data_IF_862877095309
#
_entry.id   IF_862877095309
#
_cell.length_a   1.000
_cell.length_b   1.000
_cell.length_c   1.000
_cell.angle_alpha   90.00
_cell.angle_beta   90.00
_cell.angle_gamma   90.00
#
_symmetry.space_group_name_H-M   'P 1'
#
loop_
_entity.id
_entity.type
_entity.pdbx_description
1 polymer ?
#
# COMPACT_ATOMS: atom_id res chain seq x y z
N UNK A 1 43.00 -48.28 -38.72
CA UNK A 1 42.93 -47.15 -38.81
C UNK A 1 41.35 -46.40 -39.13
N UNK A 2 40.52 -47.57 -39.65
CA UNK A 2 39.09 -46.96 -40.02
C UNK A 2 38.35 -47.09 -38.86
N UNK A 3 38.53 -47.88 -37.99
CA UNK A 3 37.97 -47.64 -36.29
C UNK A 3 37.76 -46.32 -35.95
N UNK A 4 38.95 -46.47 -35.73
CA UNK A 4 39.23 -44.80 -35.08
C UNK A 4 39.02 -43.54 -35.48
N UNK A 5 38.42 -43.60 -37.06
CA UNK A 5 37.71 -42.56 -37.62
C UNK A 5 36.43 -43.05 -37.26
N UNK A 6 35.89 -43.88 -37.45
CA UNK A 6 34.15 -43.85 -36.66
C UNK A 6 33.90 -43.82 -35.36
N UNK A 7 34.93 -43.62 -34.28
CA UNK A 7 34.56 -43.62 -32.97
C UNK A 7 35.03 -41.94 -32.90
N UNK A 8 35.77 -41.48 -33.59
CA UNK A 8 35.87 -39.53 -33.42
C UNK A 8 34.50 -39.26 -33.85
N UNK A 9 33.93 -39.55 -35.30
CA UNK A 9 32.88 -39.18 -35.87
C UNK A 9 31.08 -39.74 -34.93
N UNK A 10 30.99 -40.94 -34.53
CA UNK A 10 30.78 -40.37 -33.11
C UNK A 10 30.27 -39.85 -32.13
N UNK A 11 31.67 -39.17 -31.54
CA UNK A 11 32.16 -38.36 -30.72
C UNK A 11 31.33 -37.27 -31.46
N UNK A 12 31.83 -36.80 -32.21
CA UNK A 12 31.38 -35.76 -32.65
C UNK A 12 29.64 -35.43 -32.78
N UNK A 13 29.23 -36.33 -33.50
CA UNK A 13 27.53 -36.23 -33.60
C UNK A 13 27.06 -36.14 -31.70
N UNK A 14 27.49 -37.06 -30.87
CA UNK A 14 27.12 -36.94 -29.58
C UNK A 14 27.07 -35.54 -29.28
N UNK A 15 28.46 -34.95 -29.31
CA UNK A 15 28.56 -34.06 -28.66
C UNK A 15 27.71 -32.94 -29.30
N UNK A 16 27.33 -32.56 -30.48
CA UNK A 16 26.17 -31.80 -31.28
C UNK A 16 24.99 -32.18 -31.14
N UNK A 17 24.94 -33.47 -31.16
CA UNK A 17 23.48 -34.03 -30.46
C UNK A 17 23.25 -33.28 -28.82
N UNK A 18 24.03 -32.90 -28.15
CA UNK A 18 23.58 -32.90 -26.82
C UNK A 18 23.69 -31.43 -26.98
N UNK A 19 24.58 -30.51 -27.36
CA UNK A 19 24.44 -29.28 -27.73
C UNK A 19 23.15 -28.98 -28.18
N UNK A 20 22.63 -29.29 -29.23
CA UNK A 20 21.29 -29.60 -29.81
C UNK A 20 20.23 -29.02 -28.61
N UNK A 21 20.53 -30.42 -27.66
CA UNK A 21 19.37 -30.52 -27.14
C UNK A 21 19.68 -29.20 -25.71
N UNK A 22 21.00 -28.80 -25.46
CA UNK A 22 20.74 -27.42 -24.32
C UNK A 22 20.02 -26.92 -24.98
N UNK A 23 20.50 -26.43 -26.48
CA UNK A 23 19.71 -24.72 -26.68
C UNK A 23 18.61 -25.16 -26.67
N UNK A 24 18.09 -25.84 -27.55
CA UNK A 24 16.66 -26.15 -27.26
C UNK A 24 15.97 -26.31 -26.27
N UNK A 25 16.68 -27.05 -25.04
CA UNK A 25 15.71 -26.59 -23.85
C UNK A 25 15.94 -25.43 -22.95
N UNK A 26 17.16 -24.97 -23.26
CA UNK A 26 17.84 -23.93 -23.15
C UNK A 26 16.46 -22.48 -23.97
N UNK A 27 16.67 -22.69 -24.73
CA UNK A 27 16.26 -21.27 -25.09
C UNK A 27 14.33 -21.48 -25.20
N UNK A 28 13.83 -22.83 -24.95
CA UNK A 28 12.26 -23.06 -24.40
C UNK A 28 12.35 -22.36 -23.03
N UNK A 29 13.38 -22.44 -22.12
CA UNK A 29 13.30 -21.89 -20.38
C UNK A 29 13.14 -20.60 -20.77
N UNK A 30 14.51 -20.00 -22.02
CA UNK A 30 14.63 -18.61 -21.49
C UNK A 30 13.00 -17.65 -22.69
N UNK A 31 12.91 -18.36 -23.02
CA UNK A 31 11.62 -17.67 -23.93
C UNK A 31 10.13 -18.11 -22.45
N UNK A 32 9.90 -19.02 -21.71
CA UNK A 32 9.16 -18.99 -20.43
C UNK A 32 9.32 -17.71 -19.50
N UNK A 33 10.58 -17.03 -19.38
CA UNK A 33 11.35 -15.84 -18.87
C UNK A 33 11.82 -14.93 -19.32
N UNK A 34 11.39 -14.61 -20.38
CA UNK A 34 11.46 -13.69 -21.56
C UNK A 34 11.11 -11.98 -20.78
N UNK A 35 9.98 -11.73 -20.06
CA UNK A 35 9.60 -10.90 -19.82
C UNK A 35 10.84 -10.67 -18.36
N UNK A 36 11.22 -11.49 -17.40
CA UNK A 36 12.51 -11.05 -16.54
C UNK A 36 13.31 -11.00 -16.79
N UNK A 37 13.83 -11.78 -18.20
CA UNK A 37 15.75 -11.79 -18.62
C UNK A 37 15.32 -10.35 -19.09
N UNK A 38 14.54 -9.78 -19.82
CA UNK A 38 14.26 -8.52 -20.52
C UNK A 38 14.56 -7.34 -19.64
N UNK A 39 13.77 -7.65 -18.07
CA UNK A 39 13.93 -6.40 -17.55
C UNK A 39 14.71 -6.44 -16.61
N UNK A 40 15.69 -7.32 -16.45
CA UNK A 40 17.23 -7.87 -16.05
C UNK A 40 18.54 -7.14 -16.84
N UNK A 41 18.02 -7.69 -18.38
CA UNK A 41 18.85 -6.66 -19.14
C UNK A 41 18.26 -5.55 -19.46
N UNK A 42 17.51 -4.74 -18.96
CA UNK A 42 16.70 -3.36 -19.09
C UNK A 42 16.65 -3.13 -20.92
N UNK A 43 16.43 -4.56 -21.48
CA UNK A 43 15.66 -4.41 -22.89
C UNK A 43 14.41 -4.46 -23.15
N UNK A 44 13.55 -4.18 -24.30
CA UNK A 44 12.64 -3.48 -24.48
C UNK A 44 12.00 -4.89 -25.28
N UNK A 45 10.71 -5.41 -24.80
CA UNK A 45 10.20 -6.41 -25.44
C UNK A 45 9.28 -5.99 -26.61
N UNK A 46 9.03 -4.49 -26.93
CA UNK A 46 8.17 -3.74 -28.12
C UNK A 46 9.18 -3.04 -28.94
N UNK A 47 8.32 -3.88 -30.03
CA UNK A 47 8.80 -2.24 -30.89
C UNK A 47 7.97 -1.66 -31.27
N UNK A 48 8.17 0.12 -30.98
CA UNK A 48 7.13 0.77 -31.24
C UNK A 48 6.79 1.15 -32.90
N UNK A 49 5.89 0.34 -33.66
CA UNK A 49 5.30 0.90 -34.61
C UNK A 49 4.93 2.20 -34.87
N UNK A 50 5.79 3.42 -35.26
CA UNK A 50 4.69 4.35 -35.52
C UNK A 50 4.36 4.09 -36.79
N UNK A 51 3.49 4.79 -36.96
CA UNK A 51 2.27 4.66 -38.13
C UNK A 51 2.69 5.94 -39.26
N UNK A 52 3.02 5.72 -40.47
CA UNK A 52 3.86 6.61 -41.25
C UNK A 52 3.05 7.93 -41.51
N UNK A 53 1.16 7.76 -40.85
CA UNK A 53 0.41 9.15 -40.96
C UNK A 53 -0.10 9.20 -39.71
N UNK A 54 0.64 8.89 -38.66
CA UNK A 54 0.45 9.92 -37.33
C UNK A 54 1.21 11.14 -37.25
N UNK A 55 1.19 12.35 -36.64
CA UNK A 55 1.92 13.31 -36.10
C UNK A 55 2.50 12.51 -34.97
N UNK A 56 3.74 12.65 -34.72
CA UNK A 56 4.34 12.39 -34.10
C UNK A 56 4.25 12.28 -32.61
N UNK A 57 3.98 11.41 -31.55
CA UNK A 57 3.74 11.21 -30.11
C UNK A 57 3.93 12.46 -29.36
N UNK A 58 3.89 13.72 -30.11
CA UNK A 58 4.23 15.23 -29.30
C UNK A 58 2.84 15.18 -28.54
N UNK A 59 1.51 15.03 -28.86
CA UNK A 59 0.05 14.94 -27.92
C UNK A 59 0.01 14.17 -26.45
N UNK A 60 1.35 13.66 -26.65
CA UNK A 60 1.57 12.76 -24.97
C UNK A 60 2.85 13.71 -24.22
N UNK A 61 2.95 14.71 -24.44
CA UNK A 61 3.50 15.54 -23.30
C UNK A 61 2.49 15.35 -22.22
N UNK A 62 3.45 14.69 -20.99
CA UNK A 62 3.15 15.09 -19.82
C UNK A 62 2.61 16.20 -19.00
N UNK A 63 1.86 17.04 -18.29
CA UNK A 63 1.68 17.83 -17.82
C UNK A 63 2.74 18.23 -16.67
N UNK A 64 3.73 17.31 -16.32
CA UNK A 64 4.99 17.04 -15.69
C UNK A 64 5.94 16.69 -16.23
N UNK A 65 6.62 18.09 -16.98
CA UNK A 65 7.58 18.20 -17.57
C UNK A 65 8.26 19.49 -17.27
N UNK A 66 9.69 19.57 -16.94
CA UNK A 66 10.26 20.57 -16.79
C UNK A 66 10.39 21.08 -18.50
N UNK A 67 11.05 22.66 -18.59
CA UNK A 67 11.70 22.73 -19.88
C UNK A 67 12.71 22.05 -20.14
N UNK A 68 13.20 21.56 -19.85
CA UNK A 68 14.71 20.65 -20.38
C UNK A 68 14.07 19.44 -20.60
N UNK A 69 12.82 18.98 -20.39
CA UNK A 69 11.96 17.65 -20.44
C UNK A 69 12.38 16.52 -19.32
N UNK A 70 13.00 16.98 -18.72
CA UNK A 70 13.25 15.97 -17.10
C UNK A 70 11.61 15.60 -16.70
N UNK A 71 11.35 15.04 -16.22
CA UNK A 71 9.81 14.97 -14.85
C UNK A 71 10.28 15.47 -14.06
N UNK A 72 9.21 16.10 -13.83
CA UNK A 72 8.69 17.19 -12.67
C UNK A 72 8.11 16.04 -11.61
N UNK A 73 8.67 15.57 -10.53
CA UNK A 73 8.04 14.42 -9.74
C UNK A 73 7.71 15.31 -8.79
N UNK A 74 7.85 16.44 -8.66
CA UNK A 74 7.23 17.60 -7.54
C UNK A 74 5.72 17.99 -7.60
N UNK A 75 5.73 18.38 -8.82
CA UNK A 75 4.41 18.86 -9.67
C UNK A 75 3.26 17.69 -9.85
N UNK A 76 3.81 16.66 -10.17
CA UNK A 76 2.95 15.24 -10.28
C UNK A 76 2.67 14.88 -9.26
N UNK A 77 3.34 14.74 -7.73
CA UNK A 77 2.82 14.79 -5.98
C UNK A 77 1.65 15.59 -5.84
N UNK A 78 2.21 17.06 -6.19
CA UNK A 78 1.01 18.26 -5.72
C UNK A 78 -0.07 18.09 -6.85
N UNK A 79 0.01 17.46 -7.84
CA UNK A 79 -1.49 17.67 -8.72
C UNK A 79 -2.24 16.13 -7.75
N UNK A 80 -1.68 14.96 -8.02
CA UNK A 80 -2.23 13.85 -7.06
C UNK A 80 -2.82 13.81 -5.50
N UNK A 81 -1.99 14.84 -4.68
CA UNK A 81 -2.62 15.24 -3.31
C UNK A 81 -3.79 15.97 -3.67
N UNK A 82 -4.01 16.83 -4.42
CA UNK A 82 -4.81 17.84 -5.08
C UNK A 82 -5.98 16.82 -5.66
N UNK A 83 -5.78 15.86 -6.48
CA UNK A 83 -7.41 15.23 -6.58
C UNK A 83 -7.87 14.38 -5.77
N UNK A 84 -6.44 13.82 -5.00
CA UNK A 84 -7.01 13.25 -3.92
C UNK A 84 -7.82 13.94 -2.85
N UNK A 85 -7.90 14.62 -2.40
CA UNK A 85 -8.54 15.61 -1.64
C UNK A 85 -9.78 16.15 -1.99
N UNK A 86 -9.71 16.64 -3.75
CA UNK A 86 -10.96 16.26 -3.71
C UNK A 86 -11.95 15.41 -4.23
N UNK A 87 -11.20 13.95 -4.34
CA UNK A 87 -12.02 13.01 -4.25
C UNK A 87 -13.03 12.58 -3.14
N UNK A 88 -11.77 12.83 -2.09
CA UNK A 88 -12.07 12.60 -0.57
C UNK A 88 -13.39 13.13 -0.49
N UNK A 89 -13.31 14.49 -0.53
CA UNK A 89 -14.24 15.58 -0.39
C UNK A 89 -15.82 15.26 -1.32
N UNK A 90 -15.77 15.10 -2.51
CA UNK A 90 -16.49 14.56 -3.00
C UNK A 90 -17.32 13.03 -2.81
N UNK A 91 -16.65 12.26 -2.28
CA UNK A 91 -16.95 11.50 -2.42
C UNK A 91 -17.54 10.62 -0.24
N UNK A 92 -16.92 11.62 0.66
CA UNK A 92 -17.32 12.00 1.46
C UNK A 92 -18.81 11.90 2.07
N UNK A 93 -19.95 11.64 2.64
CA UNK A 93 -21.07 11.15 2.66
C UNK A 93 -21.47 11.34 4.18
N UNK A 94 -22.29 12.57 4.37
CA UNK A 94 -22.83 12.79 5.81
C UNK A 94 -24.32 11.94 5.84
N UNK A 95 -24.13 10.70 6.17
CA UNK A 95 -25.63 10.44 6.09
C UNK A 95 -26.45 10.37 7.58
N UNK A 96 -25.85 11.44 8.72
CA UNK A 96 -27.20 11.82 8.98
C UNK A 96 -26.01 12.74 9.96
N UNK A 97 -27.41 14.09 10.03
CA UNK A 97 -26.50 15.14 10.92
C UNK A 97 -27.35 15.43 12.21
N UNK A 98 -27.97 14.80 13.36
CA UNK A 98 -28.95 15.95 14.28
C UNK A 98 -28.42 16.45 14.79
N UNK A 99 -28.99 18.26 14.88
CA UNK A 99 -29.07 18.62 15.82
C UNK A 99 -27.69 19.84 15.55
N UNK A 100 -27.65 19.66 14.14
CA UNK A 100 -26.31 20.34 13.79
C UNK A 100 -24.93 20.24 13.88
N UNK A 101 -24.18 18.97 14.48
CA UNK A 101 -23.09 18.34 15.17
C UNK A 101 -22.29 18.45 14.63
N UNK A 102 -22.63 18.43 13.30
CA UNK A 102 -21.27 18.91 12.20
C UNK A 102 -21.44 20.16 11.81
N UNK A 103 -20.55 20.94 10.43
CA UNK A 103 -19.76 20.82 11.12
C UNK A 103 -19.05 21.40 12.81
N UNK A 104 -17.92 21.06 13.20
CA UNK A 104 -17.60 21.20 14.40
C UNK A 104 -17.21 23.10 14.39
N UNK A 105 -17.34 23.74 15.43
CA UNK A 105 -17.19 24.74 15.59
C UNK A 105 -15.49 24.86 15.63
N UNK A 106 -14.63 26.10 15.88
CA UNK A 106 -13.00 25.95 16.33
C UNK A 106 -12.98 26.49 17.15
N UNK A 107 -11.83 25.96 17.80
CA UNK A 107 -11.59 25.62 19.25
C UNK A 107 -12.56 23.99 19.88
N UNK A 108 -13.34 23.58 19.23
CA UNK A 108 -14.39 22.31 19.64
C UNK A 108 -12.83 21.88 20.37
N UNK A 109 -13.31 21.18 21.61
CA UNK A 109 -12.43 20.15 22.30
C UNK A 109 -12.95 18.49 21.86
N UNK A 110 -12.17 17.82 21.36
CA UNK A 110 -12.66 16.23 20.83
C UNK A 110 -11.83 15.24 20.99
N UNK A 111 -12.39 14.20 21.60
CA UNK A 111 -12.17 12.56 21.91
C UNK A 111 -12.55 12.00 20.57
N UNK A 112 -11.36 11.55 20.57
CA UNK A 112 -11.42 10.32 19.34
C UNK A 112 -10.98 8.78 19.98
N UNK A 113 -11.80 7.71 19.78
CA UNK A 113 -12.26 6.44 20.06
C UNK A 113 -11.64 5.34 18.78
N UNK A 114 -10.94 4.62 19.25
CA UNK A 114 -10.83 3.29 17.77
C UNK A 114 -8.87 3.35 17.69
N UNK A 115 -8.84 2.33 17.47
CA UNK A 115 -7.30 2.07 17.17
C UNK A 115 -7.02 2.66 16.33
N UNK A 116 -8.15 2.70 15.04
CA UNK A 116 -7.64 3.23 13.75
C UNK A 116 -7.18 5.02 13.91
N UNK A 117 -7.51 5.09 14.89
CA UNK A 117 -6.77 6.62 15.31
C UNK A 117 -5.73 6.95 15.42
N UNK A 118 -5.28 5.70 15.95
CA UNK A 118 -3.58 5.58 16.29
C UNK A 118 -3.12 5.06 14.61
N UNK A 119 -3.46 3.53 14.04
CA UNK A 119 -2.87 3.46 13.25
C UNK A 119 -4.11 3.06 11.99
N UNK A 120 -3.78 3.72 11.32
CA UNK A 120 -4.90 4.15 10.27
C UNK A 120 -4.38 2.53 9.46
N UNK A 121 -5.50 2.46 8.34
CA UNK A 121 -5.64 1.21 7.18
C UNK A 121 -5.22 2.34 5.84
N UNK A 122 -4.64 1.87 5.43
CA UNK A 122 -3.91 3.04 4.80
C UNK A 122 -3.90 2.39 2.79
N UNK A 123 -4.52 1.24 2.78
CA UNK A 123 -4.24 0.47 1.62
C UNK A 123 -4.66 -1.10 2.07
N UNK A 124 -5.29 -1.49 1.15
CA UNK A 124 -5.88 -3.13 1.79
C UNK A 124 -4.51 -4.18 1.30
N UNK A 125 -5.04 -5.29 1.74
CA UNK A 125 -4.03 -6.50 1.83
C UNK A 125 -4.11 -6.97 0.12
N UNK A 126 -2.93 -7.60 0.11
CA UNK A 126 -1.94 -8.73 -1.30
C UNK A 126 -1.95 -7.07 -1.98
N UNK A 127 -2.04 -7.55 -3.46
CA UNK A 127 -1.92 -6.68 -4.74
C UNK A 127 -1.90 -5.22 -4.28
N UNK A 128 -3.30 -5.31 -3.93
CA UNK A 128 -3.34 -3.88 -3.29
C UNK A 128 -3.22 -2.34 -2.30
N UNK A 129 -1.93 -3.29 -1.55
CA UNK A 129 -0.87 -2.61 -0.61
C UNK A 129 0.22 -1.63 -1.51
N UNK A 130 -0.13 -0.55 -0.77
CA UNK A 130 1.00 0.93 -1.15
C UNK A 130 1.70 0.85 -0.40
N UNK A 131 2.65 1.13 -0.39
CA UNK A 131 3.90 1.98 0.57
C UNK A 131 3.80 3.11 0.68
N UNK A 132 2.73 3.50 1.63
CA UNK A 132 2.60 5.16 1.49
C UNK A 132 3.60 5.43 2.38
N UNK A 133 4.48 7.03 1.92
CA UNK A 133 5.50 7.27 2.76
C UNK A 133 5.00 8.75 3.14
N UNK A 134 4.07 8.65 2.97
CA UNK A 134 3.16 10.61 3.46
C UNK A 134 2.01 10.56 3.87
N UNK A 135 1.35 10.57 4.73
CA UNK A 135 -0.01 10.16 5.60
C UNK A 135 -0.11 11.57 6.41
N UNK A 136 -1.25 12.34 6.35
CA UNK A 136 -1.50 13.39 7.20
C UNK A 136 -2.62 12.24 7.99
N UNK A 137 -2.71 12.30 9.61
CA UNK A 137 -3.45 11.65 10.45
C UNK A 137 -4.39 12.44 10.82
N UNK A 138 -5.80 11.78 11.39
CA UNK A 138 -6.51 12.73 12.08
C UNK A 138 -6.41 13.49 12.83
N UNK A 139 -5.65 13.52 14.20
CA UNK A 139 -5.71 14.15 14.77
C UNK A 139 -4.92 15.55 14.47
N UNK A 140 -3.41 15.02 13.35
CA UNK A 140 -3.03 16.23 12.85
C UNK A 140 -4.15 17.29 12.14
N UNK A 141 -4.92 16.56 11.28
CA UNK A 141 -5.78 17.56 10.71
C UNK A 141 -6.34 18.16 11.40
N UNK A 142 -7.32 17.56 12.66
CA UNK A 142 -8.24 18.62 13.63
C UNK A 142 -7.04 19.87 14.07
N UNK A 143 -5.94 19.60 14.32
CA UNK A 143 -4.88 20.57 14.71
C UNK A 143 -4.62 21.57 13.88
N UNK A 144 -4.64 21.11 12.48
CA UNK A 144 -4.25 22.42 11.28
C UNK A 144 -5.47 22.79 11.53
N UNK A 145 -6.77 21.98 11.96
CA UNK A 145 -8.04 23.04 11.72
C UNK A 145 -8.35 23.80 13.09
N UNK A 146 -7.98 23.54 13.96
CA UNK A 146 -8.05 24.33 14.72
C UNK A 146 -9.19 23.91 16.07
N UNK A 147 -8.94 22.18 15.73
CA UNK A 147 -9.83 21.72 16.82
C UNK A 147 -8.57 20.79 17.75
N UNK A 148 -9.29 21.21 19.16
CA UNK A 148 -8.40 20.40 20.31
C UNK A 148 -8.53 18.79 20.56
N UNK A 149 -7.92 18.30 20.06
CA UNK A 149 -7.57 16.94 20.23
C UNK A 149 -7.46 16.53 21.62
N UNK A 150 -7.94 15.49 22.37
CA UNK A 150 -7.79 14.70 23.47
C UNK A 150 -6.48 14.50 23.92
N UNK A 151 -5.04 14.95 23.67
CA UNK A 151 -3.66 13.97 23.93
C UNK A 151 -3.24 13.26 24.65
N UNK A 152 -4.21 12.58 26.06
CA UNK A 152 -4.39 11.38 26.12
C UNK A 152 -4.42 10.48 25.92
N UNK A 153 -6.53 10.36 25.48
CA UNK A 153 -6.64 9.05 24.83
C UNK A 153 -6.23 8.95 23.82
N UNK A 154 -5.09 10.36 22.66
CA UNK A 154 -4.45 9.61 21.70
C UNK A 154 -3.29 9.22 21.57
N UNK A 155 -2.62 9.41 23.02
CA UNK A 155 -1.36 8.46 23.27
C UNK A 155 -1.75 7.39 23.90
N UNK A 156 -2.60 7.26 24.74
CA UNK A 156 -3.18 5.47 24.83
C UNK A 156 -3.20 4.77 23.54
N UNK A 157 -3.74 5.10 22.77
CA UNK A 157 -4.50 4.50 21.29
C UNK A 157 -2.93 4.65 20.87
N UNK A 158 -2.35 5.25 20.55
CA UNK A 158 -0.59 5.22 19.90
C UNK A 158 0.10 4.32 20.62
N UNK A 159 0.08 4.39 22.21
CA UNK A 159 1.11 2.74 23.29
C UNK A 159 0.45 1.57 22.71
N UNK A 160 -0.92 1.26 22.62
CA UNK A 160 -1.89 0.62 22.56
C UNK A 160 -1.26 -0.31 20.71
N UNK A 161 -0.78 0.28 19.87
CA UNK A 161 -1.52 -0.09 18.51
C UNK A 161 -0.31 -0.74 18.11
N UNK A 162 0.90 -0.74 18.94
CA UNK A 162 1.64 -1.73 18.74
C UNK A 162 1.38 -3.16 19.21
N UNK A 163 0.51 -3.49 20.00
CA UNK A 163 -0.32 -4.21 20.21
C UNK A 163 -1.55 -5.27 19.38
N UNK A 164 -2.58 -4.13 19.48
CA UNK A 164 -3.65 -4.22 18.23
C UNK A 164 -3.74 -4.08 17.03
N UNK A 165 -3.35 -3.18 16.64
CA UNK A 165 -2.75 -2.58 15.38
C UNK A 165 -2.10 -3.14 14.31
N UNK A 166 -1.88 -4.41 14.90
CA UNK A 166 -0.65 -5.37 13.60
C UNK A 166 -0.87 -5.58 12.22
N UNK A 167 -2.17 -5.07 11.58
CA UNK A 167 -2.86 -6.19 10.33
C UNK A 167 -1.91 -5.85 9.57
N UNK A 168 -1.18 -4.79 8.97
CA UNK A 168 -0.11 -4.93 7.94
C UNK A 168 1.42 -4.89 7.89
N UNK A 169 1.89 -4.96 9.15
CA UNK A 169 3.32 -4.72 9.14
C UNK A 169 3.93 -6.53 9.19
N UNK A 170 3.31 -7.50 9.85
CA UNK A 170 3.74 -8.83 8.99
C UNK A 170 3.39 -9.26 7.48
N UNK A 171 2.49 -8.52 6.65
CA UNK A 171 2.68 -8.70 5.35
C UNK A 171 4.23 -8.41 4.46
N UNK A 172 4.04 -6.96 4.61
CA UNK A 172 5.49 -6.50 4.56
C UNK A 172 6.55 -7.12 4.62
N UNK A 173 6.52 -7.86 6.00
CA UNK A 173 8.07 -8.55 5.98
C UNK A 173 7.77 -9.92 5.39
N UNK A 174 7.00 -10.38 5.12
CA UNK A 174 6.52 -11.85 4.13
C UNK A 174 6.85 -11.61 2.85
N UNK A 175 6.64 -10.71 2.36
CA UNK A 175 6.91 -10.16 1.00
C UNK A 175 8.08 -10.41 0.61
N UNK A 176 9.04 -9.67 1.20
CA UNK A 176 10.67 -10.25 1.01
C UNK A 176 11.27 -11.45 1.34
N UNK A 177 10.49 -12.37 1.86
CA UNK A 177 10.96 -14.29 1.93
C UNK A 177 10.30 -14.88 1.12
N UNK A 178 10.47 -15.19 0.22
CA UNK A 178 10.39 -16.21 -0.81
C UNK A 178 8.93 -17.46 -0.41
N UNK A 179 8.51 -17.25 1.28
CA UNK A 179 7.30 -18.57 1.08
C UNK A 179 5.81 -17.69 1.75
N UNK A 180 5.18 -17.45 0.28
CA UNK A 180 3.98 -17.61 0.23
C UNK A 180 3.49 -18.58 1.61
N UNK A 181 3.90 -18.63 2.87
CA UNK A 181 3.63 -19.41 3.73
C UNK A 181 2.40 -18.62 4.34
N UNK A 182 1.70 -20.23 5.15
CA UNK A 182 0.11 -20.11 5.74
C UNK A 182 -0.20 -19.19 6.53
N UNK A 183 0.68 -17.70 7.01
CA UNK A 183 1.09 -16.81 7.63
C UNK A 183 0.09 -15.91 6.86
N UNK A 184 0.17 -15.70 5.85
CA UNK A 184 -0.56 -14.19 5.31
C UNK A 184 -2.17 -14.24 5.60
N UNK A 185 -2.60 -14.88 6.87
CA UNK A 185 -3.77 -14.66 7.95
C UNK A 185 -3.77 -13.63 8.37
N UNK A 186 -3.74 -12.72 7.63
CA UNK A 186 -4.29 -11.03 8.48
C UNK A 186 -5.55 -11.46 8.81
N UNK A 187 -5.82 -11.15 10.61
CA UNK A 187 -6.83 -11.28 11.11
C UNK A 187 -7.98 -10.06 10.61
N UNK A 188 -8.92 -10.57 9.59
CA UNK A 188 -9.74 -9.75 9.35
C UNK A 188 -10.92 -9.27 10.34
N UNK A 189 -11.00 -8.06 10.64
CA UNK A 189 -12.08 -7.83 11.51
C UNK A 189 -11.46 -6.55 12.21
N UNK A 190 -12.27 -6.47 13.39
CA UNK A 190 -12.43 -4.83 13.80
C UNK A 190 -11.18 -5.72 15.24
N UNK A 191 -10.30 -4.94 15.69
CA UNK A 191 -9.27 -5.27 16.41
C UNK A 191 -9.24 -3.92 17.84
N UNK A 192 -10.09 -3.74 18.68
CA UNK A 192 -9.93 -2.64 19.33
C UNK A 192 -8.91 -3.30 20.74
N UNK A 193 -8.50 -2.31 21.20
CA UNK A 193 -8.09 -2.36 22.59
C UNK A 193 -9.28 -2.71 24.01
N UNK A 194 -9.09 -3.64 24.54
CA UNK A 194 -10.12 -3.31 25.57
C UNK A 194 -9.93 -1.86 26.62
N UNK A 195 -10.94 -1.38 27.02
CA UNK A 195 -11.53 -0.19 27.42
C UNK A 195 -10.33 -0.26 28.61
N UNK A 196 -10.96 -0.75 29.21
CA UNK A 196 -9.61 -1.06 31.14
C UNK A 196 -8.63 -1.04 30.76
N UNK A 197 -7.68 -1.62 29.61
CA UNK A 197 -6.18 -1.74 29.16
C UNK A 197 -6.32 -0.01 28.62
N UNK A 198 -6.67 0.62 27.78
CA UNK A 198 -6.60 2.03 27.37
C UNK A 198 -6.77 3.01 28.32
N UNK A 199 -7.93 2.92 29.16
CA UNK A 199 -7.98 3.77 30.52
C UNK A 199 -6.81 3.97 31.24
N UNK A 200 -5.84 2.75 31.58
CA UNK A 200 -5.15 2.40 32.69
C UNK A 200 -3.62 3.03 31.95
N UNK A 201 -3.52 3.42 30.96
CA UNK A 201 -2.43 3.83 30.14
C UNK A 201 -1.92 4.98 30.72
N UNK A 202 -2.37 5.69 30.89
CA UNK A 202 -2.10 7.00 31.71
C UNK A 202 -2.45 7.15 33.69
N UNK A 203 -0.92 7.80 33.76
CA UNK A 203 -1.67 8.02 35.52
C UNK A 203 -2.80 8.49 35.73
N UNK A 204 -3.50 8.66 36.38
CA UNK A 204 -5.12 9.30 36.81
C UNK A 204 -6.21 8.89 35.91
N UNK A 205 -6.38 7.91 35.03
CA UNK A 205 -7.28 7.45 34.05
C UNK A 205 -7.38 8.53 32.92
N UNK A 206 -7.48 7.51 32.10
CA UNK A 206 -8.06 8.14 30.50
C UNK A 206 -9.30 9.11 30.37
N UNK A 207 -10.20 8.49 31.05
CA UNK A 207 -11.57 8.88 31.69
C UNK A 207 -11.98 10.44 31.94
N UNK A 208 -10.65 10.65 33.30
CA UNK A 208 -10.45 12.06 33.63
C UNK A 208 -10.47 13.55 32.89
N UNK A 209 -10.06 12.52 31.54
CA UNK A 209 -9.78 13.81 30.98
C UNK A 209 -11.18 14.41 30.26
N UNK A 210 -12.24 13.50 29.74
CA UNK A 210 -13.43 13.59 28.88
C UNK A 210 -14.29 15.01 30.02
N UNK A 211 -13.89 15.58 31.09
CA UNK A 211 -14.85 16.31 31.39
C UNK A 211 -14.18 17.74 30.64
N UNK A 212 -12.92 17.83 30.12
CA UNK A 212 -12.01 18.56 29.55
C UNK A 212 -12.06 18.44 28.03
N UNK A 213 -12.70 17.33 27.09
CA UNK A 213 -12.78 17.22 25.88
C UNK A 213 -13.76 16.10 25.67
N UNK A 214 -15.06 16.66 26.26
CA UNK A 214 -16.03 16.33 25.88
C UNK A 214 -16.83 16.75 25.16
N UNK A 215 -16.91 17.95 24.63
CA UNK A 215 -17.99 18.23 23.14
C UNK A 215 -18.39 17.59 22.60
N UNK A 216 -17.37 16.81 21.60
CA UNK A 216 -18.07 15.52 20.52
C UNK A 216 -16.70 14.53 20.97
N UNK A 217 -17.55 13.30 20.67
CA UNK A 217 -16.61 12.13 20.78
C UNK A 217 -17.07 11.46 19.53
N UNK A 218 -16.11 11.13 18.90
CA UNK A 218 -15.51 10.48 17.45
C UNK A 218 -15.18 8.75 17.66
N UNK A 219 -15.79 7.86 16.68
CA UNK A 219 -15.21 6.63 17.16
C UNK A 219 -14.68 6.13 15.41
N UNK A 220 -14.00 6.01 14.92
CA UNK A 220 -13.32 5.36 13.79
C UNK A 220 -13.35 3.78 14.22
N UNK A 221 -14.12 3.55 13.07
CA UNK A 221 -14.20 2.25 13.23
C UNK A 221 -14.04 1.79 11.84
N UNK A 222 -12.27 1.04 11.93
CA UNK A 222 -12.28 0.44 10.52
C UNK A 222 -11.94 -1.03 10.61
N UNK A 223 -11.89 -1.59 9.47
CA UNK A 223 -11.78 -2.77 8.89
C UNK A 223 -10.71 -3.08 8.38
N UNK A 224 -10.01 -4.15 7.90
CA UNK A 224 -9.02 -4.39 7.02
C UNK A 224 -9.76 -5.90 6.28
N UNK A 225 -8.94 -5.70 4.90
CA UNK A 225 -9.86 -6.60 4.15
C UNK A 225 -9.09 -6.20 2.86
N UNK A 226 -8.94 -7.84 2.19
CA UNK A 226 -7.96 -7.83 0.99
C UNK A 226 -8.41 -9.10 0.18
N UNK A 227 -7.84 -9.43 -0.66
CA UNK A 227 -7.57 -10.22 -1.59
C UNK A 227 -7.42 -11.65 -0.72
N UNK A 228 -7.96 -12.58 -1.19
CA UNK A 228 -8.73 -13.71 -0.60
C UNK A 228 -8.71 -14.01 0.64
N UNK A 229 -9.23 -12.47 1.29
CA UNK A 229 -9.77 -12.88 2.44
C UNK A 229 -11.42 -12.31 2.57
N UNK A 230 -11.88 -13.56 2.97
CA UNK A 230 -13.64 -13.09 3.52
C UNK A 230 -13.77 -12.47 4.76
N UNK A 231 -14.51 -11.87 5.23
CA UNK A 231 -14.96 -11.18 5.81
C UNK A 231 -15.64 -12.26 7.02
N UNK A 232 -14.93 -12.68 8.06
CA UNK A 232 -16.06 -13.86 8.94
C UNK A 232 -16.66 -13.14 9.52
N UNK A 233 -18.38 -12.58 8.96
CA UNK A 233 -19.28 -12.31 10.00
C UNK A 233 -19.94 -13.49 11.39
N UNK A 234 -19.13 -13.63 12.08
CA UNK A 234 -19.65 -13.96 13.42
C UNK A 234 -20.08 -13.10 14.51
#
# INVERSE_FOLDING_TARGET
>A
MKIFKKSVWCMISIFFALLTLIFTVGGNVASQYDTYINQFFNTKNYDIIQSEEGEPFSDYKSDFLNDDGSFNDKAMRNNSLKVALQTATEGTVLLKNKNNALPLEKDSKVSFFGISTAKYILSGAGSGHLGVSVTTNITEACKDNGINVNPSLSNAYKILSSKYGNYLTDLGKTITGSTLSDKCYVEYGINEAPWDQINKTTIGNVENTFKDYGDVAFLLISRNDGEDGDTNYK
#
